data_IF_311583283441
#
_entry.id   IF_311583283441
#
_cell.length_a   1.000
_cell.length_b   1.000
_cell.length_c   1.000
_cell.angle_alpha   90.00
_cell.angle_beta   90.00
_cell.angle_gamma   90.00
#
_symmetry.space_group_name_H-M   'P 1'
#
loop_
_entity.id
_entity.type
_entity.pdbx_description
1 polymer ?
#
# COMPACT_ATOMS: atom_id res chain seq x y z
N UNK A 1 11.94 46.48 -23.27
CA UNK A 1 13.31 45.56 -22.87
C UNK A 1 12.13 44.35 -22.96
N UNK A 2 13.06 43.12 -23.51
CA UNK A 2 12.42 42.25 -24.29
C UNK A 2 11.58 41.20 -23.17
N UNK A 3 10.57 40.39 -23.22
CA UNK A 3 9.54 39.13 -22.86
C UNK A 3 10.79 38.52 -22.82
N UNK A 4 11.47 37.84 -21.88
CA UNK A 4 12.46 36.88 -21.84
C UNK A 4 11.33 35.61 -21.97
N UNK A 5 11.37 34.81 -23.19
CA UNK A 5 10.26 33.64 -23.26
C UNK A 5 10.96 32.58 -21.75
N UNK A 6 10.34 32.45 -21.61
CA UNK A 6 10.71 31.13 -20.19
C UNK A 6 10.70 29.72 -21.40
N UNK A 7 12.03 29.34 -21.33
CA UNK A 7 12.54 28.57 -22.06
C UNK A 7 12.29 27.12 -20.74
N UNK A 8 11.06 26.09 -22.03
CA UNK A 8 10.96 25.04 -21.40
C UNK A 8 12.22 24.24 -20.70
N UNK A 9 12.16 23.71 -19.20
CA UNK A 9 13.22 22.63 -19.03
C UNK A 9 13.46 21.20 -20.18
N UNK A 10 14.59 20.98 -20.21
CA UNK A 10 14.75 19.96 -20.68
C UNK A 10 15.20 18.38 -20.36
N UNK A 11 14.76 17.52 -20.22
CA UNK A 11 14.97 16.43 -19.66
C UNK A 11 15.37 15.64 -20.34
N UNK A 12 16.63 14.40 -19.51
CA UNK A 12 16.95 13.70 -20.46
C UNK A 12 16.34 12.37 -19.51
N UNK A 13 15.41 11.34 -19.97
CA UNK A 13 15.28 10.03 -19.43
C UNK A 13 15.72 8.92 -19.75
N UNK A 14 16.55 8.42 -19.14
CA UNK A 14 17.05 6.77 -19.43
C UNK A 14 16.62 5.74 -18.61
N UNK A 15 15.71 4.85 -19.68
CA UNK A 15 15.13 3.60 -19.03
C UNK A 15 15.27 2.70 -20.25
N UNK A 16 15.22 1.57 -19.98
CA UNK A 16 15.20 0.79 -20.84
C UNK A 16 13.41 0.40 -21.08
N UNK A 17 12.71 -0.32 -20.59
CA UNK A 17 11.49 0.03 -20.16
C UNK A 17 10.58 0.59 -21.16
N UNK A 18 9.73 0.60 -22.32
CA UNK A 18 9.09 1.16 -23.20
C UNK A 18 8.21 1.82 -22.24
N UNK A 19 7.30 1.04 -21.34
CA UNK A 19 5.91 1.51 -20.65
C UNK A 19 6.33 2.57 -19.26
N UNK A 20 7.69 2.57 -19.06
CA UNK A 20 7.87 3.54 -18.08
C UNK A 20 8.19 4.62 -19.07
N UNK A 21 9.02 4.78 -19.94
CA UNK A 21 9.33 5.68 -20.96
C UNK A 21 8.27 6.43 -21.14
N UNK A 22 7.17 5.79 -21.97
CA UNK A 22 6.13 6.59 -22.10
C UNK A 22 4.97 7.04 -21.27
N UNK A 23 5.16 6.79 -19.91
CA UNK A 23 4.19 7.03 -19.07
C UNK A 23 4.81 8.23 -18.37
N UNK A 24 6.27 8.41 -18.24
CA UNK A 24 7.09 9.55 -17.12
C UNK A 24 7.33 10.11 -18.63
N UNK A 25 7.70 10.29 -19.89
CA UNK A 25 7.31 11.20 -20.92
C UNK A 25 6.35 12.04 -20.77
N UNK A 26 4.83 11.57 -21.13
CA UNK A 26 3.79 11.90 -21.03
C UNK A 26 3.25 12.91 -19.82
N UNK A 27 3.95 12.63 -18.53
CA UNK A 27 3.78 13.81 -17.46
C UNK A 27 4.99 14.27 -17.64
N UNK A 28 5.98 14.28 -17.77
CA UNK A 28 6.75 15.45 -17.74
C UNK A 28 6.81 15.98 -19.12
N UNK A 29 6.16 16.14 -19.75
CA UNK A 29 5.72 16.52 -21.46
C UNK A 29 4.78 17.60 -20.41
N UNK A 30 3.60 16.87 -20.04
CA UNK A 30 2.35 17.83 -19.41
C UNK A 30 2.79 18.92 -18.56
N UNK A 31 4.05 18.55 -17.44
CA UNK A 31 4.08 19.56 -16.42
C UNK A 31 4.93 20.75 -17.21
N UNK A 32 5.16 20.50 -18.41
CA UNK A 32 6.02 21.42 -19.35
C UNK A 32 6.94 21.56 -19.60
N UNK A 33 7.86 20.28 -19.77
CA UNK A 33 9.25 20.06 -19.96
C UNK A 33 9.55 19.25 -21.65
N UNK A 34 10.52 19.59 -22.14
CA UNK A 34 10.80 18.92 -23.04
C UNK A 34 11.84 17.53 -22.54
N UNK A 35 10.77 16.46 -23.23
CA UNK A 35 11.47 15.03 -22.72
C UNK A 35 12.31 14.47 -24.05
N UNK A 36 13.84 14.40 -23.74
CA UNK A 36 14.52 13.18 -24.92
C UNK A 36 14.36 11.81 -23.87
N UNK A 37 14.16 11.24 -24.62
CA UNK A 37 14.16 9.30 -24.53
C UNK A 37 15.79 8.96 -24.67
N UNK A 38 16.40 7.90 -23.70
CA UNK A 38 17.48 7.21 -24.01
C UNK A 38 17.19 5.57 -23.37
N UNK A 39 17.39 4.36 -24.40
CA UNK A 39 17.52 3.25 -23.91
C UNK A 39 17.96 2.12 -23.47
N UNK A 40 19.38 2.98 -23.24
CA UNK A 40 20.04 2.45 -22.26
C UNK A 40 21.33 3.44 -21.74
N UNK A 41 22.28 3.05 -21.38
CA UNK A 41 23.51 4.10 -20.82
C UNK A 41 24.26 4.60 -21.70
N UNK A 42 24.21 3.71 -22.60
CA UNK A 42 25.41 4.00 -23.94
C UNK A 42 24.71 5.24 -24.43
N UNK A 43 23.62 5.17 -25.25
CA UNK A 43 22.74 6.82 -25.66
C UNK A 43 22.36 7.20 -24.77
N UNK A 44 22.37 7.32 -23.71
CA UNK A 44 22.12 8.37 -22.43
C UNK A 44 23.34 8.98 -22.47
N UNK A 45 24.67 8.66 -22.66
CA UNK A 45 26.07 9.29 -22.86
C UNK A 45 25.94 9.85 -24.09
N UNK A 46 25.66 9.78 -25.21
CA UNK A 46 25.58 10.36 -26.10
C UNK A 46 24.81 11.34 -26.26
N UNK A 47 23.36 11.16 -25.78
CA UNK A 47 22.36 11.77 -26.08
C UNK A 47 22.98 13.29 -25.16
N UNK A 48 23.62 12.75 -23.81
CA UNK A 48 23.94 13.82 -22.75
C UNK A 48 24.69 14.95 -23.40
N UNK A 49 25.87 14.58 -23.97
CA UNK A 49 26.75 15.27 -24.85
C UNK A 49 26.33 16.32 -25.78
N UNK A 50 25.09 15.72 -26.46
CA UNK A 50 25.38 16.35 -27.98
C UNK A 50 23.62 17.44 -27.37
N UNK A 51 23.00 17.29 -26.04
CA UNK A 51 21.56 18.26 -26.02
C UNK A 51 21.84 18.57 -24.56
N UNK A 52 22.64 18.43 -23.88
CA UNK A 52 22.95 19.07 -22.43
C UNK A 52 21.63 19.40 -21.77
N UNK A 53 20.79 18.58 -21.68
CA UNK A 53 20.18 18.88 -20.87
C UNK A 53 20.04 18.98 -19.30
N UNK A 54 18.86 19.85 -18.93
CA UNK A 54 19.11 20.53 -17.40
C UNK A 54 19.29 19.31 -16.54
N UNK A 55 18.34 18.72 -16.67
CA UNK A 55 18.68 17.41 -15.27
C UNK A 55 18.45 15.85 -16.30
N UNK A 56 19.33 15.01 -15.83
CA UNK A 56 19.52 13.66 -16.37
C UNK A 56 18.09 12.84 -15.20
N UNK A 57 17.11 12.00 -15.91
CA UNK A 57 16.87 11.10 -15.32
C UNK A 57 17.46 9.66 -15.29
N UNK A 58 18.05 9.28 -14.67
CA UNK A 58 19.23 7.66 -14.81
C UNK A 58 18.50 6.87 -14.11
N UNK A 59 17.77 5.04 -15.10
CA UNK A 59 17.90 4.09 -14.40
C UNK A 59 18.88 3.68 -13.93
N UNK A 60 19.22 3.10 -13.19
CA UNK A 60 20.40 1.92 -12.73
C UNK A 60 20.84 0.73 -13.36
N UNK A 61 19.54 0.34 -13.59
CA UNK A 61 19.73 -1.26 -14.56
C UNK A 61 19.23 -1.48 -15.70
N UNK A 62 20.16 -0.54 -16.27
CA UNK A 62 19.91 -0.70 -17.77
C UNK A 62 20.96 -1.44 -18.62
N UNK A 63 20.34 -2.27 -19.53
CA UNK A 63 21.61 -3.06 -20.57
C UNK A 63 22.54 -2.26 -21.07
N UNK A 64 23.23 -3.25 -22.00
CA UNK A 64 24.74 -2.60 -22.50
C UNK A 64 25.25 -1.75 -21.83
N UNK A 65 24.89 -0.60 -21.33
CA UNK A 65 25.79 0.22 -20.03
C UNK A 65 24.84 0.37 -18.87
N UNK A 66 25.40 0.13 -17.67
CA UNK A 66 24.16 0.16 -16.62
C UNK A 66 24.54 1.97 -16.16
N UNK A 67 23.53 2.81 -15.52
CA UNK A 67 23.03 4.03 -15.13
C UNK A 67 24.78 4.10 -14.28
N UNK A 68 24.74 3.70 -13.42
CA UNK A 68 26.12 3.94 -12.83
C UNK A 68 27.17 4.71 -13.48
N UNK A 69 28.17 3.20 -14.14
CA UNK A 69 28.86 3.56 -15.07
C UNK A 69 28.97 4.87 -16.43
N UNK A 70 27.02 4.97 -16.86
CA UNK A 70 26.89 6.28 -17.70
C UNK A 70 27.33 7.56 -16.67
N UNK A 71 26.65 7.07 -15.66
CA UNK A 71 27.09 8.61 -14.59
C UNK A 71 28.14 9.43 -14.52
N UNK A 72 29.37 8.11 -14.39
CA UNK A 72 31.00 8.20 -14.66
C UNK A 72 31.25 8.90 -15.88
N UNK A 73 31.45 8.41 -16.58
CA UNK A 73 30.95 9.10 -18.13
C UNK A 73 30.15 10.06 -18.58
N UNK A 74 29.16 10.41 -17.95
CA UNK A 74 28.73 11.81 -17.89
C UNK A 74 29.65 13.16 -17.56
N UNK A 75 30.26 12.28 -15.98
CA UNK A 75 30.98 13.08 -15.26
C UNK A 75 32.31 13.56 -16.05
N UNK A 76 32.35 12.53 -16.24
CA UNK A 76 34.33 12.67 -17.28
C UNK A 76 34.17 14.04 -18.37
N UNK A 77 32.96 13.95 -18.98
CA UNK A 77 33.19 15.05 -20.13
C UNK A 77 32.38 16.46 -19.46
N UNK A 78 33.77 17.42 -19.63
CA UNK A 78 33.86 18.73 -19.08
C UNK A 78 32.74 19.89 -19.36
N UNK A 79 31.62 19.20 -20.65
CA UNK A 79 30.25 20.19 -20.71
C UNK A 79 29.38 19.41 -20.01
N UNK A 80 29.29 18.27 -19.35
CA UNK A 80 27.85 17.53 -18.89
C UNK A 80 28.56 17.71 -17.68
N UNK A 81 29.39 17.94 -16.84
CA UNK A 81 29.87 17.34 -15.84
C UNK A 81 29.24 17.86 -14.87
N UNK A 82 28.46 19.09 -14.68
CA UNK A 82 27.90 19.49 -13.96
C UNK A 82 25.61 19.73 -14.15
N UNK A 83 25.51 18.76 -15.18
CA UNK A 83 24.59 18.60 -15.27
C UNK A 83 23.56 17.71 -14.03
N UNK A 84 22.73 18.16 -13.25
CA UNK A 84 22.09 17.39 -12.81
C UNK A 84 21.34 16.27 -12.82
N UNK A 85 21.82 15.11 -12.11
CA UNK A 85 21.67 13.31 -12.28
C UNK A 85 20.66 12.76 -10.81
N UNK A 86 19.47 12.37 -11.61
CA UNK A 86 18.68 11.65 -10.75
C UNK A 86 18.85 10.29 -10.54
N UNK A 87 19.05 9.54 -9.93
CA UNK A 87 18.98 8.02 -10.60
C UNK A 87 17.94 7.55 -9.88
N UNK A 88 17.32 6.47 -10.84
CA UNK A 88 16.28 5.45 -10.31
C UNK A 88 16.40 4.26 -10.22
N UNK A 89 16.39 3.46 -8.86
CA UNK A 89 16.54 2.53 -8.46
C UNK A 89 15.80 2.00 -7.71
N UNK A 90 15.55 0.05 -7.73
CA UNK A 90 15.04 -0.85 -7.56
C UNK A 90 14.99 -0.90 -6.15
N UNK A 91 16.13 -0.24 -5.03
CA UNK A 91 16.62 -0.77 -4.33
C UNK A 91 17.25 0.82 -4.02
N UNK A 92 16.60 0.73 -2.27
CA UNK A 92 16.86 2.01 -1.83
C UNK A 92 16.93 1.56 -0.06
N UNK A 93 18.66 0.29 -0.11
CA UNK A 93 19.12 0.29 1.02
C UNK A 93 20.19 0.85 1.14
N UNK A 94 20.35 1.21 2.17
CA UNK A 94 21.93 1.82 2.29
C UNK A 94 23.67 1.37 1.79
N UNK A 95 23.80 0.60 1.14
CA UNK A 95 24.67 -0.10 -0.04
C UNK A 95 24.34 0.48 -0.97
N UNK A 96 23.31 0.61 -1.52
CA UNK A 96 22.95 0.85 -3.42
C UNK A 96 23.16 2.90 -2.93
N UNK A 97 22.90 3.70 -1.81
CA UNK A 97 23.11 5.03 -1.76
C UNK A 97 24.37 5.00 -1.64
N UNK A 98 25.17 4.44 -1.35
CA UNK A 98 26.87 4.88 -1.58
C UNK A 98 27.16 5.10 -2.94
N UNK A 99 26.99 4.25 -3.30
CA UNK A 99 27.55 3.77 -4.35
C UNK A 99 27.05 4.14 -5.94
N UNK A 100 25.13 4.96 -5.50
CA UNK A 100 24.99 5.86 -6.27
C UNK A 100 25.67 7.40 -6.41
N UNK A 101 26.04 7.31 -5.04
CA UNK A 101 26.62 8.80 -4.48
C UNK A 101 27.81 8.91 -5.31
N UNK A 102 28.76 7.81 -5.27
CA UNK A 102 30.26 7.67 -5.53
C UNK A 102 30.08 7.49 -7.00
N UNK A 103 29.23 6.81 -8.42
CA UNK A 103 29.13 7.46 -9.25
C UNK A 103 28.99 8.66 -9.35
N UNK A 104 28.62 9.58 -8.74
CA UNK A 104 28.33 11.08 -9.09
C UNK A 104 26.84 11.31 -9.67
N UNK A 105 25.70 11.02 -9.08
CA UNK A 105 24.72 11.06 -9.11
C UNK A 105 23.86 12.24 -7.95
N UNK A 106 23.68 13.31 -8.27
CA UNK A 106 22.99 14.33 -7.11
C UNK A 106 21.94 13.77 -6.07
N UNK A 107 21.25 12.89 -6.53
CA UNK A 107 19.83 11.91 -5.72
C UNK A 107 19.60 10.93 -6.65
N UNK A 108 18.77 10.77 -6.09
CA UNK A 108 18.10 9.13 -6.05
C UNK A 108 16.39 8.78 -5.67
N UNK A 109 15.64 8.52 -6.66
CA UNK A 109 13.91 8.09 -6.57
C UNK A 109 14.50 6.46 -6.35
N UNK A 110 13.40 6.16 -5.72
CA UNK A 110 13.29 4.51 -5.92
C UNK A 110 11.95 4.10 -6.75
N UNK A 111 12.47 3.22 -7.36
CA UNK A 111 10.88 2.66 -7.68
C UNK A 111 10.52 1.46 -6.61
N UNK A 112 9.08 1.90 -6.76
CA UNK A 112 8.24 2.44 -8.53
C UNK A 112 8.49 4.12 -8.45
N UNK A 113 8.91 4.53 -8.86
CA UNK A 113 8.49 6.37 -9.13
C UNK A 113 7.46 6.83 -8.30
N UNK A 114 7.61 7.86 -7.24
CA UNK A 114 6.67 8.59 -6.65
C UNK A 114 6.73 9.58 -7.51
N UNK A 115 5.75 10.21 -8.19
CA UNK A 115 5.83 11.38 -9.30
C UNK A 115 5.47 12.65 -8.39
N UNK A 116 5.28 12.90 -7.22
CA UNK A 116 4.53 14.03 -6.43
C UNK A 116 6.59 14.19 -5.75
N UNK A 117 7.10 13.29 -5.66
CA UNK A 117 8.62 13.41 -5.09
C UNK A 117 9.86 13.76 -6.73
N UNK A 118 8.98 12.86 -7.41
CA UNK A 118 9.96 13.69 -8.77
C UNK A 118 9.75 14.67 -9.08
N UNK A 119 8.80 15.10 -9.39
CA UNK A 119 8.61 16.78 -9.47
C UNK A 119 9.19 17.47 -8.52
N UNK A 120 8.73 17.14 -6.87
CA UNK A 120 9.34 17.99 -6.33
C UNK A 120 10.98 18.27 -6.41
N UNK A 121 11.69 16.90 -6.65
CA UNK A 121 13.30 17.11 -6.72
C UNK A 121 13.87 17.66 -7.94
N UNK A 122 12.31 18.47 -8.82
CA UNK A 122 12.71 18.74 -10.58
C UNK A 122 12.37 19.74 -10.31
N UNK A 123 11.69 20.31 -9.17
CA UNK A 123 11.22 21.94 -9.00
C UNK A 123 12.96 22.49 -8.35
N UNK A 124 13.00 21.55 -7.48
CA UNK A 124 14.19 22.01 -6.30
C UNK A 124 15.47 22.44 -7.08
N UNK A 125 15.77 21.44 -8.17
CA UNK A 125 16.89 21.62 -9.52
C UNK A 125 16.28 22.56 -10.76
N UNK A 126 15.70 22.66 -11.31
CA UNK A 126 15.38 24.15 -12.11
C UNK A 126 14.88 24.88 -11.88
N UNK A 127 14.16 25.07 -11.12
CA UNK A 127 13.91 26.52 -10.39
C UNK A 127 12.96 27.05 -11.02
N UNK A 128 12.15 26.55 -11.40
CA UNK A 128 11.03 26.71 -12.33
C UNK A 128 9.90 26.40 -11.72
N UNK A 129 8.60 27.12 -11.59
CA UNK A 129 7.43 26.68 -11.03
C UNK A 129 6.53 25.43 -12.73
N UNK A 130 7.05 24.61 -12.51
CA UNK A 130 6.14 23.17 -12.91
C UNK A 130 5.31 22.95 -12.59
N UNK A 131 4.16 23.34 -13.21
CA UNK A 131 2.70 23.55 -13.74
C UNK A 131 2.41 22.22 -14.58
N UNK A 132 1.74 21.32 -13.91
CA UNK A 132 0.49 20.37 -14.72
C UNK A 132 0.08 21.08 -15.36
N UNK A 133 0.06 22.20 -16.73
CA UNK A 133 -0.71 22.63 -17.72
C UNK A 133 -1.16 21.79 -18.75
N UNK A 134 -2.78 21.63 -18.97
CA UNK A 134 -3.33 21.03 -19.92
C UNK A 134 -2.56 21.56 -20.78
N UNK A 135 -2.05 20.53 -21.99
CA UNK A 135 -1.59 21.01 -23.16
C UNK A 135 -2.97 21.18 -23.88
N UNK A 136 -3.01 22.72 -24.32
CA UNK A 136 -4.61 22.70 -25.52
C UNK A 136 -3.83 22.55 -26.78
N UNK A 137 -4.50 21.54 -27.15
CA UNK A 137 -4.25 21.53 -28.69
C UNK A 137 -6.22 20.72 -29.36
N UNK A 138 -7.27 21.44 -29.66
CA UNK A 138 -8.20 21.60 -30.46
C UNK A 138 -8.93 22.71 -30.46
N UNK A 139 -9.00 23.91 -31.19
CA UNK A 139 -9.92 25.10 -30.74
C UNK A 139 -11.34 24.56 -31.20
N UNK A 140 -12.08 25.08 -30.80
CA UNK A 140 -14.05 25.39 -31.24
C UNK A 140 -14.88 24.24 -30.84
N UNK A 141 -15.59 24.77 -30.06
CA UNK A 141 -16.98 25.44 -29.64
C UNK A 141 -17.70 25.52 -28.31
N UNK A 142 -18.66 26.37 -28.31
CA UNK A 142 -19.22 26.42 -27.04
C UNK A 142 -18.55 26.59 -26.28
N UNK A 143 -18.77 28.62 -25.72
CA UNK A 143 -18.63 29.00 -24.16
C UNK A 143 -19.62 28.25 -23.43
N UNK A 144 -20.08 27.74 -22.91
CA UNK A 144 -20.41 27.49 -21.59
C UNK A 144 -20.30 28.17 -20.30
N UNK A 145 -20.45 29.34 -20.16
CA UNK A 145 -20.14 29.43 -18.17
C UNK A 145 -21.28 28.92 -17.76
N UNK A 146 -20.96 28.13 -16.51
CA UNK A 146 -21.64 27.85 -15.56
C UNK A 146 -20.82 28.62 -13.85
N UNK A 147 -21.75 29.28 -13.03
CA UNK A 147 -21.26 29.68 -11.73
C UNK A 147 -19.87 28.29 -10.88
N UNK A 148 -19.43 29.41 -10.09
CA UNK A 148 -18.67 28.83 -9.26
C UNK A 148 -18.73 27.39 -8.23
N UNK A 149 -18.49 26.40 -8.55
CA UNK A 149 -18.68 25.49 -7.37
C UNK A 149 -18.11 25.65 -6.42
N UNK A 150 -19.19 25.64 -5.05
CA UNK A 150 -19.30 26.08 -4.12
C UNK A 150 -19.38 24.82 -2.80
N UNK A 151 -19.12 23.53 -3.77
CA UNK A 151 -19.34 22.44 -2.86
C UNK A 151 -18.35 21.57 -2.01
N UNK A 152 -18.20 21.83 -0.91
CA UNK A 152 -17.34 20.90 -0.20
C UNK A 152 -17.56 19.09 0.30
N UNK A 153 -15.92 18.95 -0.09
CA UNK A 153 -16.19 17.46 -0.54
C UNK A 153 -15.08 16.36 1.14
N UNK A 154 -15.15 15.88 1.21
CA UNK A 154 -14.75 15.26 2.66
C UNK A 154 -13.60 14.24 2.18
N UNK A 155 -12.62 14.00 2.13
CA UNK A 155 -11.74 12.75 1.53
C UNK A 155 -11.22 11.87 2.99
N UNK A 156 -11.95 10.53 3.07
CA UNK A 156 -11.25 9.97 4.01
C UNK A 156 -10.49 8.50 3.69
N UNK A 157 -9.31 8.63 4.13
CA UNK A 157 -8.26 7.42 3.44
C UNK A 157 -7.37 7.53 4.68
N UNK A 158 -7.05 6.60 5.03
CA UNK A 158 -5.70 6.32 6.09
C UNK A 158 -4.23 6.33 5.13
N UNK A 159 -4.45 5.89 3.78
CA UNK A 159 -2.88 6.15 2.83
C UNK A 159 -2.96 7.72 2.40
N UNK A 160 -1.63 8.32 2.97
CA UNK A 160 -1.54 9.32 2.38
C UNK A 160 -1.75 9.71 0.89
N UNK A 161 -1.32 8.70 -0.09
CA UNK A 161 -0.89 9.02 -1.29
C UNK A 161 -2.35 8.98 -2.16
N UNK A 162 -3.08 7.76 -1.64
CA UNK A 162 -4.55 8.42 -2.38
C UNK A 162 -5.41 9.46 -1.56
N UNK A 163 -5.18 10.02 -0.44
CA UNK A 163 -5.85 11.56 -0.44
C UNK A 163 -5.15 12.52 -1.05
N UNK A 164 -3.60 12.32 -1.13
CA UNK A 164 -3.34 13.14 -2.28
C UNK A 164 -4.18 13.42 -3.48
N UNK A 165 -4.02 12.31 -3.72
CA UNK A 165 -4.57 11.99 -5.79
C UNK A 165 -6.05 12.29 -5.80
N UNK A 166 -6.62 11.82 -4.58
CA UNK A 166 -8.15 12.53 -4.54
C UNK A 166 -8.53 14.39 -4.56
N UNK A 167 -7.38 14.41 -3.45
CA UNK A 167 -7.49 16.04 -3.14
C UNK A 167 -7.30 16.89 -4.72
N UNK A 168 -6.17 16.53 -5.23
CA UNK A 168 -5.96 17.43 -6.07
C UNK A 168 -6.64 17.09 -7.34
N UNK A 169 -7.54 15.70 -7.59
CA UNK A 169 -8.57 15.49 -8.68
C UNK A 169 -9.58 16.22 -8.71
N UNK A 170 -10.11 16.54 -7.24
CA UNK A 170 -11.10 16.93 -6.91
C UNK A 170 -11.00 18.63 -7.18
N UNK A 171 -9.87 19.22 -6.15
CA UNK A 171 -9.57 20.64 -6.44
C UNK A 171 -9.14 20.73 -7.85
N UNK A 172 -8.72 20.31 -8.48
CA UNK A 172 -8.76 20.42 -9.97
C UNK A 172 -10.09 20.58 -11.11
N UNK A 173 -11.30 19.96 -10.30
CA UNK A 173 -12.30 20.40 -10.87
C UNK A 173 -13.37 21.31 -10.03
N UNK A 174 -12.65 22.07 -9.12
CA UNK A 174 -13.27 23.24 -8.43
C UNK A 174 -13.97 22.92 -7.06
N UNK A 175 -13.91 21.91 -6.49
CA UNK A 175 -14.47 21.23 -5.23
C UNK A 175 -13.37 21.99 -4.13
N UNK A 176 -14.34 22.55 -3.16
CA UNK A 176 -13.32 22.53 -1.64
C UNK A 176 -12.91 21.15 -1.17
N UNK A 177 -11.98 21.16 -0.76
CA UNK A 177 -11.57 19.32 -0.36
C UNK A 177 -11.39 19.37 1.40
N UNK A 178 -11.53 19.10 2.14
CA UNK A 178 -11.31 18.05 3.37
C UNK A 178 -10.81 17.04 3.40
N UNK A 179 -9.88 17.14 4.08
CA UNK A 179 -8.90 15.35 4.77
C UNK A 179 -8.92 14.94 6.06
N UNK A 180 -9.26 13.57 5.76
CA UNK A 180 -9.31 12.92 7.16
C UNK A 180 -8.60 11.46 6.85
N UNK A 181 -7.51 11.43 7.99
CA UNK A 181 -6.95 9.92 8.01
C UNK A 181 -7.40 8.27 8.66
N UNK A 182 -9.13 8.75 8.87
CA UNK A 182 -9.73 7.30 9.34
C UNK A 182 -11.05 8.56 9.68
N UNK A 183 -12.08 7.49 10.21
CA UNK A 183 -13.53 7.63 10.40
C UNK A 183 -13.43 8.78 11.91
N UNK A 184 -12.78 8.07 12.87
CA UNK A 184 -13.03 9.32 13.74
C UNK A 184 -12.54 11.11 13.42
N UNK A 185 -11.54 10.89 12.88
CA UNK A 185 -11.04 12.42 12.22
C UNK A 185 -12.40 12.91 11.42
N UNK A 186 -12.56 11.92 10.66
CA UNK A 186 -13.56 12.29 9.60
C UNK A 186 -15.48 12.90 10.77
N UNK A 187 -15.44 12.52 11.76
CA UNK A 187 -16.71 12.60 12.55
C UNK A 187 -16.34 13.99 13.36
N UNK A 188 -14.99 14.29 13.08
CA UNK A 188 -14.06 15.74 14.15
C UNK A 188 -14.46 16.55 12.69
N UNK A 189 -14.37 16.83 11.75
CA UNK A 189 -14.30 17.46 10.77
C UNK A 189 -16.29 17.62 10.75
N UNK A 190 -16.99 16.61 10.30
CA UNK A 190 -18.20 17.16 10.02
C UNK A 190 -19.18 17.74 11.21
N UNK A 191 -18.34 17.90 12.11
CA UNK A 191 -18.98 18.60 13.69
C UNK A 191 -18.70 20.01 13.36
N UNK A 192 -18.04 20.74 12.53
CA UNK A 192 -17.03 22.02 12.66
C UNK A 192 -17.26 22.46 11.28
N UNK A 193 -17.37 21.71 10.14
CA UNK A 193 -17.75 22.01 8.32
C UNK A 193 -18.88 21.71 8.01
N UNK A 194 -19.34 21.92 7.07
CA UNK A 194 -20.38 21.84 6.04
C UNK A 194 -20.16 21.49 4.95
N UNK A 195 -19.92 19.70 4.50
CA UNK A 195 -19.69 18.80 4.28
C UNK A 195 -20.91 18.88 3.13
N UNK A 196 -20.72 18.62 2.00
CA UNK A 196 -21.51 17.67 0.99
C UNK A 196 -21.78 16.50 0.59
N UNK A 197 -20.00 15.99 0.62
CA UNK A 197 -20.22 14.37 0.00
C UNK A 197 -19.03 14.31 0.51
N UNK A 198 -19.18 12.58 1.73
CA UNK A 198 -17.65 12.26 2.19
C UNK A 198 -17.56 10.98 0.86
N UNK A 199 -16.43 10.82 0.56
CA UNK A 199 -15.52 9.93 0.26
C UNK A 199 -14.37 9.18 0.58
N UNK A 200 -14.88 8.31 1.24
CA UNK A 200 -14.41 7.11 2.49
C UNK A 200 -13.55 5.69 1.59
N UNK A 201 -12.44 5.62 2.14
CA UNK A 201 -12.11 4.07 2.10
C UNK A 201 -12.86 3.44 3.01
N UNK A 202 -12.50 2.06 3.12
CA UNK A 202 -13.16 0.80 3.78
C UNK A 202 -12.55 0.42 4.47
N UNK A 203 -11.21 -0.20 4.58
CA UNK A 203 -10.43 -0.36 5.44
C UNK A 203 -9.45 0.81 6.21
N UNK A 204 -9.63 1.52 7.45
CA UNK A 204 -9.07 2.30 7.92
C UNK A 204 -8.95 1.94 9.06
N UNK A 205 -8.13 2.12 9.80
CA UNK A 205 -7.64 2.21 11.67
C UNK A 205 -8.70 3.13 12.06
N UNK A 206 -8.55 2.52 13.90
CA UNK A 206 -9.19 3.59 14.39
C UNK A 206 -11.19 3.25 14.28
N UNK A 207 -11.51 3.69 13.18
CA UNK A 207 -12.95 3.82 12.80
C UNK A 207 -12.69 3.44 11.17
N UNK A 208 -13.15 2.23 10.69
CA UNK A 208 -13.46 2.10 9.09
C UNK A 208 -14.53 2.91 8.91
N UNK A 209 -14.69 2.96 6.88
CA UNK A 209 -15.41 3.34 6.87
C UNK A 209 -17.41 2.68 6.37
N UNK A 210 -17.13 1.48 6.85
CA UNK A 210 -18.35 1.18 7.20
C UNK A 210 -19.65 1.91 8.60
N UNK A 211 -18.35 1.43 9.91
CA UNK A 211 -18.68 2.73 11.18
C UNK A 211 -18.81 3.97 10.68
N UNK A 212 -17.72 4.74 10.12
CA UNK A 212 -18.22 6.23 9.90
C UNK A 212 -19.72 6.58 8.94
N UNK A 213 -19.76 5.70 8.19
CA UNK A 213 -21.42 6.24 7.37
C UNK A 213 -22.25 5.40 8.18
N UNK A 214 -22.55 4.31 9.53
CA UNK A 214 -23.11 4.08 10.67
C UNK A 214 -23.39 5.07 11.01
N UNK A 215 -22.43 5.87 11.58
CA UNK A 215 -22.03 7.06 12.42
C UNK A 215 -22.95 8.11 11.86
N UNK A 216 -22.69 8.40 10.83
CA UNK A 216 -22.96 9.91 10.00
C UNK A 216 -24.66 9.32 10.04
N UNK A 217 -25.16 8.27 9.26
CA UNK A 217 -26.97 8.46 8.99
C UNK A 217 -27.24 8.07 10.93
N UNK A 218 -27.01 7.65 11.58
CA UNK A 218 -27.85 7.83 12.86
C UNK A 218 -27.67 9.16 13.08
N UNK A 219 -26.98 9.98 12.77
CA UNK A 219 -26.77 11.84 13.48
C UNK A 219 -27.89 12.10 12.93
N UNK A 220 -28.91 13.06 13.10
CA UNK A 220 -29.64 14.10 12.52
C UNK A 220 -28.86 15.46 11.28
N UNK A 221 -27.79 15.45 12.10
CA UNK A 221 -26.91 16.78 11.48
C UNK A 221 -26.15 16.29 9.89
N UNK A 222 -26.03 15.16 9.87
CA UNK A 222 -24.89 14.80 8.83
C UNK A 222 -25.57 13.65 8.19
N UNK A 223 -26.54 12.71 8.60
CA UNK A 223 -27.25 11.63 7.70
C UNK A 223 -27.75 12.36 6.37
N UNK A 224 -27.36 13.75 5.98
CA UNK A 224 -28.18 13.95 4.78
C UNK A 224 -27.02 14.36 3.76
N UNK A 225 -25.73 14.20 4.38
CA UNK A 225 -24.74 14.34 3.57
C UNK A 225 -24.42 12.94 2.62
N UNK A 226 -24.07 13.25 1.41
CA UNK A 226 -23.68 11.86 0.56
C UNK A 226 -22.41 11.53 1.41
N UNK A 227 -22.52 9.72 0.68
CA UNK A 227 -21.70 9.34 1.11
C UNK A 227 -21.28 8.15 -0.12
N UNK A 228 -20.12 8.12 -0.30
CA UNK A 228 -19.27 7.45 -1.36
C UNK A 228 -17.99 6.35 -0.56
N UNK A 229 -18.73 5.33 -0.82
CA UNK A 229 -17.16 4.03 -0.56
C UNK A 229 -15.96 4.21 -1.93
N UNK A 230 -15.06 4.51 -1.67
CA UNK A 230 -14.06 4.21 -2.49
C UNK A 230 -13.39 3.03 -1.83
N UNK A 231 -13.13 1.73 -2.18
CA UNK A 231 -11.99 1.14 -1.60
C UNK A 231 -11.50 0.14 -2.63
N UNK A 232 -10.40 -0.53 -2.31
CA UNK A 232 -9.36 -1.47 -3.46
C UNK A 232 -9.77 -2.69 -2.86
N UNK A 233 -10.32 -2.94 -1.75
CA UNK A 233 -10.31 -4.47 -1.13
C UNK A 233 -11.65 -5.40 -0.66
N UNK A 234 -12.64 -4.45 -1.26
CA UNK A 234 -14.47 -4.96 -1.18
C UNK A 234 -14.72 -5.10 -2.51
N UNK A 235 -15.05 -5.38 -3.34
CA UNK A 235 -15.82 -5.87 -5.14
C UNK A 235 -16.62 -6.63 -5.16
N UNK A 236 -17.13 -7.43 -4.02
CA UNK A 236 -18.23 -8.17 -4.05
C UNK A 236 -19.44 -8.12 -3.49
N UNK A 237 -20.88 -8.57 -4.16
CA UNK A 237 -21.92 -8.61 -4.66
C UNK A 237 -22.43 -7.69 -3.02
N UNK A 238 -21.96 -8.55 -1.72
CA UNK A 238 -22.18 -8.70 -0.52
C UNK A 238 -21.68 -7.21 0.83
N UNK A 239 -20.52 -7.04 -0.21
CA UNK A 239 -20.06 -5.93 0.62
C UNK A 239 -20.78 -4.63 -0.03
N UNK A 240 -20.79 -4.39 -1.25
CA UNK A 240 -21.63 -3.71 -2.09
C UNK A 240 -22.59 -3.29 -1.28
N UNK A 241 -23.79 -4.58 -1.44
CA UNK A 241 -25.34 -4.12 -0.65
C UNK A 241 -25.23 -4.01 0.65
N UNK A 242 -24.41 -4.10 1.59
CA UNK A 242 -24.45 -3.82 2.86
C UNK A 242 -24.02 -2.12 2.97
N UNK A 243 -22.66 -2.04 2.29
CA UNK A 243 -22.66 -0.36 2.17
C UNK A 243 -23.60 0.45 1.85
N UNK A 244 -24.58 0.15 0.74
CA UNK A 244 -25.57 0.53 0.23
C UNK A 244 -27.01 0.51 1.58
N UNK A 245 -26.69 -0.29 1.84
CA UNK A 245 -27.81 -0.62 2.89
C UNK A 245 -27.60 0.06 4.05
N UNK A 246 -26.42 0.55 4.51
CA UNK A 246 -26.40 1.60 5.59
C UNK A 246 -26.33 2.97 5.20
N UNK A 247 -26.97 3.15 3.90
CA UNK A 247 -27.30 4.54 3.40
C UNK A 247 -26.36 5.22 2.79
N UNK A 248 -25.18 4.80 2.32
CA UNK A 248 -24.59 5.46 1.05
C UNK A 248 -25.10 5.00 -0.53
N UNK A 249 -24.74 5.96 -0.93
CA UNK A 249 -25.37 6.98 -2.14
C UNK A 249 -24.46 6.25 -3.59
N UNK A 250 -23.31 5.44 -2.99
CA UNK A 250 -22.64 4.27 -3.94
C UNK A 250 -21.71 4.02 -3.42
N UNK A 251 -21.08 3.08 -4.22
CA UNK A 251 -19.82 2.17 -3.88
C UNK A 251 -19.24 2.18 -5.25
N UNK A 252 -17.52 2.64 -5.25
CA UNK A 252 -16.61 2.42 -6.10
C UNK A 252 -15.53 1.76 -5.65
N UNK A 253 -14.85 0.72 -6.86
CA UNK A 253 -13.51 0.22 -6.69
C UNK A 253 -12.83 0.68 -7.61
N UNK A 254 -11.74 0.66 -6.43
CA UNK A 254 -10.45 1.02 -7.08
C UNK A 254 -9.46 -0.03 -7.87
N UNK A 255 -8.63 0.35 -9.08
CA UNK A 255 -8.64 1.99 -9.26
C UNK A 255 -9.75 1.82 -10.56
N UNK A 256 -10.23 3.56 -10.33
CA UNK A 256 -11.19 4.61 -11.40
C UNK A 256 -10.43 5.22 -12.74
N UNK A 257 -10.78 5.18 -13.43
CA UNK A 257 -10.08 6.39 -14.40
C UNK A 257 -11.17 7.55 -13.61
N UNK A 258 -9.82 8.37 -13.59
CA UNK A 258 -10.23 9.66 -13.22
C UNK A 258 -11.26 10.57 -13.62
N UNK A 259 -12.02 10.42 -15.09
CA UNK A 259 -12.97 10.91 -15.67
C UNK A 259 -14.06 10.41 -15.45
N UNK A 260 -14.65 9.04 -14.56
CA UNK A 260 -15.44 8.19 -14.55
C UNK A 260 -15.88 8.70 -12.90
N UNK A 261 -14.70 8.33 -12.01
CA UNK A 261 -14.87 9.11 -11.02
C UNK A 261 -15.65 10.60 -10.54
N UNK A 262 -15.28 11.42 -10.95
CA UNK A 262 -15.63 12.71 -11.27
C UNK A 262 -16.88 12.78 -11.95
N UNK A 263 -17.39 11.89 -12.66
CA UNK A 263 -18.40 12.06 -13.48
C UNK A 263 -19.54 11.33 -12.50
N UNK A 264 -18.83 10.45 -11.54
CA UNK A 264 -19.82 9.90 -10.40
C UNK A 264 -20.42 10.59 -9.74
N UNK A 265 -19.37 11.30 -9.06
CA UNK A 265 -19.25 12.68 -8.00
C UNK A 265 -20.12 13.53 -8.09
N UNK A 266 -20.28 14.09 -9.28
CA UNK A 266 -21.42 15.30 -10.20
C UNK A 266 -22.74 14.61 -10.13
N UNK A 267 -22.59 13.07 -10.69
CA UNK A 267 -24.25 12.71 -10.29
C UNK A 267 -24.45 12.67 -9.37
N UNK A 268 -23.74 11.95 -8.51
CA UNK A 268 -23.81 11.94 -7.19
C UNK A 268 -24.96 13.62 -6.43
N UNK A 269 -24.02 14.33 -6.33
CA UNK A 269 -24.40 15.41 -6.04
C UNK A 269 -25.79 16.55 -6.63
N UNK A 270 -25.58 15.70 -7.83
CA UNK A 270 -26.85 16.63 -8.71
C UNK A 270 -28.22 15.84 -8.55
N UNK A 271 -28.32 15.10 -7.22
CA UNK A 271 -29.45 13.98 -6.85
C UNK A 271 -29.83 14.59 -5.61
N UNK A 272 -30.61 14.85 -4.97
CA UNK A 272 -31.59 14.66 -3.74
C UNK A 272 -31.31 13.38 -2.89
N UNK A 273 -30.51 13.39 -1.64
CA UNK A 273 -30.24 12.13 -0.73
C UNK A 273 -31.23 11.39 -0.60
N UNK A 274 -31.43 10.66 -0.65
CA UNK A 274 -32.31 9.31 -0.58
C UNK A 274 -32.04 8.82 1.11
N UNK A 275 -32.66 9.11 2.08
CA UNK A 275 -32.82 8.43 3.50
C UNK A 275 -33.40 6.73 3.21
N UNK A 276 -31.87 6.65 3.52
CA UNK A 276 -32.38 4.83 4.06
C UNK A 276 -32.68 4.70 5.72
N UNK A 277 -33.57 3.71 6.26
CA UNK A 277 -33.87 2.99 7.33
C UNK A 277 -32.75 2.84 7.91
N UNK A 278 -32.84 3.51 9.41
CA UNK A 278 -31.67 3.50 10.19
C UNK A 278 -31.62 2.11 10.81
N UNK A 279 -30.16 1.54 10.13
CA UNK A 279 -30.19 -0.18 11.46
C UNK A 279 -29.92 0.19 12.32
N UNK A 280 -30.41 -0.78 12.97
CA UNK A 280 -30.19 -0.85 14.68
C UNK A 280 -28.78 -1.16 14.57
N UNK A 281 -27.67 -1.04 16.21
CA UNK A 281 -26.30 -1.22 16.68
C UNK A 281 -26.33 -3.04 16.10
N UNK A 282 -27.25 -3.89 16.79
CA UNK A 282 -27.14 -5.25 16.71
C UNK A 282 -26.75 -5.63 15.55
N UNK A 283 -28.05 -5.32 14.87
CA UNK A 283 -27.73 -5.82 12.89
C UNK A 283 -26.37 -5.26 12.13
N UNK A 284 -26.05 -3.81 12.86
CA UNK A 284 -24.74 -3.29 12.29
C UNK A 284 -23.83 -4.18 12.38
N UNK A 285 -23.61 -4.74 14.11
CA UNK A 285 -22.14 -5.11 14.32
C UNK A 285 -22.44 -6.49 13.26
N UNK A 286 -23.11 -7.42 13.76
CA UNK A 286 -23.41 -8.59 13.42
C UNK A 286 -23.11 -8.63 11.90
N UNK A 287 -23.78 -7.67 10.88
CA UNK A 287 -23.42 -7.85 9.33
C UNK A 287 -21.98 -7.51 9.38
N UNK A 288 -21.16 -6.03 10.02
CA UNK A 288 -19.98 -5.89 9.96
C UNK A 288 -19.14 -6.88 10.57
N UNK A 289 -19.02 -7.65 11.85
CA UNK A 289 -18.31 -8.69 11.78
C UNK A 289 -17.99 -9.50 10.80
N UNK A 290 -19.39 -9.73 10.40
CA UNK A 290 -19.78 -10.90 9.37
C UNK A 290 -18.86 -10.89 7.82
N UNK A 291 -18.89 -9.37 7.89
CA UNK A 291 -18.07 -8.83 6.59
C UNK A 291 -16.55 -9.27 6.93
N UNK A 292 -16.19 -8.31 8.00
CA UNK A 292 -14.80 -9.07 7.60
C UNK A 292 -14.00 -10.04 9.09
N UNK A 293 -15.26 -11.09 8.50
CA UNK A 293 -14.79 -12.38 9.02
C UNK A 293 -15.07 -13.08 7.67
N UNK A 294 -15.96 -12.29 6.43
CA UNK A 294 -16.43 -12.96 5.45
C UNK A 294 -14.65 -12.60 4.52
N UNK A 295 -14.41 -11.83 4.16
CA UNK A 295 -12.93 -11.91 3.31
C UNK A 295 -12.08 -12.89 3.90
N UNK A 296 -11.96 -13.59 5.06
CA UNK A 296 -11.53 -14.38 5.40
C UNK A 296 -11.71 -15.97 4.91
N UNK A 297 -12.33 -16.01 4.04
CA UNK A 297 -13.13 -17.28 3.43
C UNK A 297 -11.92 -17.75 2.04
N UNK A 298 -11.29 -17.83 2.19
CA UNK A 298 -10.10 -17.96 1.67
C UNK A 298 -8.83 -18.78 2.91
N UNK A 299 -8.99 -18.91 4.14
CA UNK A 299 -8.58 -19.49 4.79
C UNK A 299 -9.29 -20.74 5.84
N UNK A 300 -10.61 -20.95 4.60
CA UNK A 300 -10.85 -22.78 5.57
C UNK A 300 -10.45 -23.17 6.33
N UNK A 301 -10.17 -24.03 6.96
CA UNK A 301 -9.08 -24.88 7.17
C UNK A 301 -9.62 -26.59 6.78
N UNK A 302 -8.97 -27.05 5.78
CA UNK A 302 -9.39 -28.32 5.27
C UNK A 302 -8.40 -29.29 5.86
N UNK A 303 -8.70 -30.19 7.08
CA UNK A 303 -8.05 -31.68 7.47
C UNK A 303 -7.28 -32.12 6.43
N UNK A 304 -6.48 -32.15 6.82
CA UNK A 304 -4.69 -32.58 6.05
C UNK A 304 -4.48 -34.20 6.87
N UNK A 305 -4.11 -35.43 5.81
CA UNK A 305 -3.75 -36.30 7.13
C UNK A 305 -2.18 -36.02 6.68
N UNK A 306 -1.41 -36.66 7.40
CA UNK A 306 0.26 -36.49 7.86
C UNK A 306 0.46 -38.03 8.08
N UNK A 307 1.52 -38.34 7.45
CA UNK A 307 2.43 -39.36 8.52
C UNK A 307 3.21 -38.80 9.32
N UNK A 308 3.21 -39.81 10.59
CA UNK A 308 4.10 -39.84 12.56
C UNK A 308 5.51 -38.85 12.15
N UNK A 309 5.33 -37.61 12.62
CA UNK A 309 6.67 -37.21 12.81
C UNK A 309 7.20 -37.29 14.14
N UNK A 310 8.33 -37.66 14.29
CA UNK A 310 8.75 -37.86 15.54
C UNK A 310 9.83 -36.08 15.90
N UNK A 311 8.96 -35.63 16.73
CA UNK A 311 9.43 -34.49 17.33
C UNK A 311 10.16 -34.48 18.77
N UNK A 312 11.21 -34.74 19.77
CA UNK A 312 11.17 -34.48 20.66
C UNK A 312 10.86 -33.37 21.49
N UNK A 313 10.51 -32.29 21.09
CA UNK A 313 9.79 -31.06 21.81
C UNK A 313 8.45 -31.19 21.98
N UNK A 314 8.57 -30.68 23.64
CA UNK A 314 6.81 -30.54 24.07
C UNK A 314 7.04 -29.39 24.21
N UNK A 315 5.50 -29.35 23.16
CA UNK A 315 4.74 -27.35 22.94
C UNK A 315 3.54 -27.28 23.74
N UNK A 316 3.12 -27.12 24.47
CA UNK A 316 1.35 -26.42 25.54
C UNK A 316 0.55 -25.71 24.25
N UNK A 317 -0.39 -26.12 24.75
CA UNK A 317 -1.38 -25.37 24.04
C UNK A 317 -1.94 -24.21 24.71
N UNK A 318 -2.47 -22.93 23.92
CA UNK A 318 -2.48 -21.49 24.21
C UNK A 318 -1.37 -20.98 24.89
N UNK A 319 -0.45 -20.90 24.07
CA UNK A 319 1.13 -20.46 24.05
C UNK A 319 1.64 -19.79 23.05
N UNK A 320 2.80 -18.75 22.67
CA UNK A 320 3.38 -18.09 21.98
C UNK A 320 5.11 -18.69 22.45
N UNK A 321 5.36 -18.77 21.31
CA UNK A 321 7.11 -20.12 21.48
C UNK A 321 7.86 -18.99 20.04
N UNK A 322 8.78 -18.56 20.75
CA UNK A 322 9.97 -17.65 19.90
C UNK A 322 11.08 -19.17 19.81
N UNK A 323 11.10 -19.03 18.52
CA UNK A 323 12.42 -20.61 18.32
C UNK A 323 13.82 -19.15 17.47
N UNK A 324 14.46 -20.00 18.14
CA UNK A 324 15.69 -19.18 17.36
C UNK A 324 16.23 -20.19 16.54
N UNK A 325 16.36 -19.64 15.33
CA UNK A 325 16.63 -20.68 14.00
C UNK A 325 17.28 -20.00 12.69
N UNK A 326 18.22 -20.16 12.10
CA UNK A 326 18.88 -19.17 11.25
C UNK A 326 17.78 -19.71 9.79
N UNK A 327 17.60 -20.75 9.47
CA UNK A 327 16.42 -21.43 8.83
C UNK A 327 15.31 -22.26 9.53
N UNK A 328 13.62 -22.11 8.70
CA UNK A 328 12.11 -22.70 9.61
C UNK A 328 12.76 -23.82 9.42
N UNK A 329 13.44 -24.78 9.70
CA UNK A 329 13.08 -25.98 9.48
C UNK A 329 12.73 -26.44 10.98
N UNK A 330 13.11 -26.32 12.19
CA UNK A 330 12.49 -26.67 13.62
C UNK A 330 11.65 -26.34 13.49
N UNK A 331 11.17 -24.89 13.11
CA UNK A 331 9.50 -24.86 13.54
C UNK A 331 8.61 -25.03 12.49
N UNK A 332 9.13 -25.37 11.38
CA UNK A 332 8.35 -26.55 10.77
C UNK A 332 7.87 -27.61 10.56
N UNK A 333 9.53 -28.69 11.21
CA UNK A 333 8.57 -29.81 11.84
C UNK A 333 8.17 -29.94 13.40
N UNK A 334 7.90 -28.88 14.33
CA UNK A 334 6.96 -28.73 15.46
C UNK A 334 6.04 -28.30 14.67
N UNK A 335 5.72 -27.54 13.74
CA UNK A 335 4.40 -27.41 12.68
C UNK A 335 3.57 -28.54 12.30
N UNK A 336 4.26 -29.18 11.52
CA UNK A 336 3.71 -30.45 11.24
C UNK A 336 3.51 -31.31 11.90
N UNK A 337 4.78 -31.97 13.24
CA UNK A 337 3.49 -32.59 14.09
C UNK A 337 2.99 -32.30 15.02
N UNK A 338 2.03 -30.59 14.91
CA UNK A 338 0.94 -30.62 15.68
C UNK A 338 0.26 -30.59 14.56
N UNK A 339 0.11 -30.67 12.83
CA UNK A 339 -1.05 -30.76 12.19
C UNK A 339 -0.91 -32.73 12.41
N UNK A 340 -0.51 -33.56 12.57
CA UNK A 340 -0.30 -34.80 12.42
C UNK A 340 -0.59 -34.88 14.07
N UNK A 341 -1.30 -34.19 15.19
CA UNK A 341 -1.74 -34.46 16.46
C UNK A 341 -3.52 -33.88 16.23
N UNK A 342 -3.59 -33.56 15.07
CA UNK A 342 -5.00 -32.63 14.44
C UNK A 342 -5.19 -31.80 14.43
N UNK A 343 -4.44 -30.98 14.80
CA UNK A 343 -4.20 -28.95 15.05
C UNK A 343 -4.59 -28.60 13.54
N UNK A 344 -5.22 -27.85 13.07
CA UNK A 344 -5.21 -26.79 12.02
C UNK A 344 -4.08 -25.99 11.83
N UNK A 345 -3.55 -26.06 10.51
CA UNK A 345 -2.50 -25.13 10.72
C UNK A 345 -2.87 -23.91 9.42
N UNK A 346 -2.00 -22.78 9.95
CA UNK A 346 -2.02 -21.35 9.08
C UNK A 346 -0.48 -20.89 8.75
N UNK A 347 -0.51 -20.86 7.73
CA UNK A 347 1.51 -20.45 7.80
C UNK A 347 1.66 -19.13 7.08
N UNK A 348 2.14 -18.36 7.99
CA UNK A 348 2.28 -16.68 7.00
C UNK A 348 3.96 -16.61 6.85
N UNK A 349 3.88 -16.81 5.74
CA UNK A 349 5.32 -16.93 4.92
C UNK A 349 5.94 -15.99 4.17
N UNK A 350 7.51 -15.27 3.99
CA UNK A 350 8.37 -14.51 2.94
C UNK A 350 8.19 -15.29 1.96
N UNK A 351 8.67 -16.65 2.26
CA UNK A 351 8.64 -17.60 0.66
C UNK A 351 7.55 -18.06 0.08
N UNK A 352 7.95 -17.74 -1.19
CA UNK A 352 6.38 -17.95 -2.17
C UNK A 352 5.33 -19.11 -1.72
N UNK A 353 4.22 -19.59 -1.06
CA UNK A 353 3.62 -20.80 -0.80
C UNK A 353 4.05 -21.64 -1.57
N UNK A 354 3.58 -21.74 -2.81
CA UNK A 354 3.92 -22.51 -3.52
C UNK A 354 5.16 -24.15 -3.24
N UNK A 355 6.24 -23.40 -3.12
CA UNK A 355 7.69 -23.81 -2.52
C UNK A 355 7.62 -24.70 -1.33
N UNK A 356 6.75 -23.70 -0.31
CA UNK A 356 6.72 -24.47 0.97
C UNK A 356 6.01 -25.50 1.01
N UNK A 357 4.54 -25.37 0.34
CA UNK A 357 3.86 -26.13 0.39
C UNK A 357 4.53 -28.20 -0.21
N UNK A 358 5.04 -27.64 -1.29
CA UNK A 358 5.92 -28.88 -2.18
C UNK A 358 7.37 -29.11 -1.33
N UNK A 359 7.67 -28.36 -0.20
CA UNK A 359 8.89 -28.67 0.31
C UNK A 359 8.53 -29.66 1.73
N UNK A 360 7.01 -29.22 2.39
CA UNK A 360 6.71 -30.02 3.71
C UNK A 360 5.77 -30.65 3.13
N UNK A 361 4.92 -30.79 2.04
CA UNK A 361 3.60 -31.40 1.68
C UNK A 361 2.35 -30.97 2.57
N UNK A 362 2.05 -29.67 2.49
CA UNK A 362 1.01 -29.09 2.93
C UNK A 362 0.22 -28.32 1.87
N UNK A 363 -0.55 -29.22 1.61
CA UNK A 363 -1.53 -28.83 0.31
C UNK A 363 -2.72 -28.14 0.48
N UNK A 364 -3.39 -28.52 1.69
CA UNK A 364 -4.40 -28.17 1.93
C UNK A 364 -4.55 -26.99 3.12
N UNK A 365 -3.19 -26.78 3.91
CA UNK A 365 -2.94 -26.10 4.51
C UNK A 365 -3.08 -24.56 4.23
N UNK A 366 -4.05 -23.45 5.18
CA UNK A 366 -3.95 -22.04 4.21
C UNK A 366 -2.16 -21.46 4.57
N UNK A 367 -2.43 -20.07 3.34
CA UNK A 367 -1.21 -19.71 3.76
C UNK A 367 -1.48 -18.24 3.42
N UNK A 368 -0.75 -17.08 4.62
CA UNK A 368 -0.98 -16.08 3.63
C UNK A 368 0.72 -15.50 3.20
N UNK A 369 0.76 -15.03 2.40
CA UNK A 369 2.09 -14.77 1.57
C UNK A 369 2.39 -13.42 1.50
N UNK A 370 3.74 -13.26 2.85
CA UNK A 370 4.05 -11.56 3.29
C UNK A 370 4.32 -10.95 2.25
N UNK A 371 3.90 -10.47 1.37
CA UNK A 371 4.47 -9.68 -0.22
C UNK A 371 3.45 -8.62 -0.03
N UNK A 372 4.65 -7.30 -1.19
CA UNK A 372 3.83 -6.46 -1.14
C UNK A 372 3.26 -6.38 -2.76
N UNK A 373 3.95 -7.76 -3.85
CA UNK A 373 3.01 -8.00 -4.43
C UNK A 373 1.48 -9.04 -4.59
N UNK A 374 0.82 -8.74 -5.05
CA UNK A 374 -0.85 -9.31 -4.92
C UNK A 374 -0.28 -10.34 -6.09
N UNK A 375 -0.88 -11.74 -5.53
CA UNK A 375 -0.75 -12.93 -5.98
C UNK A 375 -2.50 -13.17 -6.75
N UNK A 376 -2.68 -13.84 -7.76
CA UNK A 376 -4.51 -14.34 -7.73
C UNK A 376 -4.47 -15.90 -7.33
N UNK A 377 -3.38 -16.47 -6.81
CA UNK A 377 -3.22 -17.81 -6.42
C UNK A 377 -3.01 -17.74 -4.94
N UNK A 378 -2.93 -17.28 -4.20
CA UNK A 378 -2.60 -16.71 -2.79
C UNK A 378 -2.78 -15.45 -1.93
N UNK A 379 -3.52 -15.56 -1.04
CA UNK A 379 -3.29 -14.30 -0.10
C UNK A 379 -2.21 -13.54 0.08
N UNK A 380 -2.20 -12.12 0.05
CA UNK A 380 -0.79 -11.35 0.27
C UNK A 380 -1.05 -10.37 0.98
N UNK A 381 -0.43 -10.00 1.42
CA UNK A 381 -0.83 -8.91 2.66
C UNK A 381 0.60 -8.89 3.65
N UNK A 382 0.81 -7.58 3.95
CA UNK A 382 1.73 -6.63 4.91
C UNK A 382 1.50 -5.72 5.61
N UNK A 383 0.01 -6.36 5.80
CA UNK A 383 -0.76 -4.49 6.47
C UNK A 383 -0.89 -5.59 8.03
N UNK A 384 -0.42 -4.74 9.11
CA UNK A 384 -0.75 -5.76 10.06
C UNK A 384 -2.17 -5.74 11.10
N UNK A 385 -2.72 -4.78 10.51
CA UNK A 385 -5.09 -4.82 10.71
C UNK A 385 -5.11 -6.16 9.87
N UNK A 386 -4.75 -6.33 8.56
CA UNK A 386 -5.31 -7.42 7.53
C UNK A 386 -4.91 -8.77 8.43
N UNK A 387 -3.79 -8.96 9.02
CA UNK A 387 -2.81 -9.72 9.02
C UNK A 387 -3.59 -10.34 10.42
N UNK A 388 -3.45 -9.51 11.89
CA UNK A 388 -4.71 -9.72 12.76
C UNK A 388 -5.44 -10.50 13.12
N UNK A 389 -6.29 -9.85 11.87
CA UNK A 389 -7.71 -10.32 11.56
C UNK A 389 -7.71 -11.59 10.68
N UNK A 390 -7.00 -11.89 10.28
CA UNK A 390 -6.44 -13.26 9.59
C UNK A 390 -6.49 -13.76 10.46
N UNK A 391 -5.58 -14.19 11.21
CA UNK A 391 -4.69 -14.95 12.45
C UNK A 391 -6.21 -15.22 13.49
N UNK A 392 -6.64 -13.91 13.79
CA UNK A 392 -7.81 -13.97 15.02
C UNK A 392 -8.92 -15.10 14.74
N UNK A 393 -9.08 -14.79 12.93
CA UNK A 393 -10.15 -15.56 12.72
C UNK A 393 -10.04 -17.26 11.78
N UNK A 394 -9.09 -17.32 11.93
CA UNK A 394 -8.12 -18.55 11.52
C UNK A 394 -8.75 -19.60 12.74
N UNK A 395 -7.96 -18.67 14.57
CA UNK A 395 -7.98 -19.19 15.95
C UNK A 395 -9.81 -19.58 16.09
N UNK A 396 -10.37 -18.34 15.71
CA UNK A 396 -12.12 -18.89 15.94
C UNK A 396 -12.72 -19.37 15.41
N UNK A 397 -12.05 -20.08 14.25
CA UNK A 397 -12.92 -20.69 13.07
C UNK A 397 -12.39 -22.34 13.56
N UNK A 398 -11.23 -22.70 13.97
CA UNK A 398 -10.74 -23.91 14.20
C UNK A 398 -10.18 -23.92 15.69
N UNK A 399 -10.97 -24.94 16.42
CA UNK A 399 -10.82 -25.31 18.21
C UNK A 399 -9.30 -25.90 18.33
N UNK A 400 -8.79 -26.05 17.35
CA UNK A 400 -7.63 -26.35 17.76
C UNK A 400 -6.74 -26.19 16.62
N UNK A 401 -5.59 -25.04 16.96
CA UNK A 401 -5.20 -24.40 15.46
C UNK A 401 -3.14 -24.26 16.18
N UNK A 402 -2.55 -24.18 15.30
CA UNK A 402 -1.58 -24.19 15.37
C UNK A 402 -1.07 -22.67 13.96
N UNK A 403 -0.60 -22.03 14.20
CA UNK A 403 0.23 -20.57 13.42
C UNK A 403 1.34 -20.83 13.43
N UNK A 404 2.09 -20.68 12.51
CA UNK A 404 3.76 -20.33 11.80
C UNK A 404 3.42 -18.59 11.18
N UNK A 405 4.45 -18.46 11.85
CA UNK A 405 5.05 -17.04 11.45
C UNK A 405 6.46 -16.76 11.37
N UNK A 406 6.91 -17.03 9.90
CA UNK A 406 7.85 -17.43 9.03
C UNK A 406 8.12 -16.12 8.33
N UNK A 407 8.31 -15.08 8.55
CA UNK A 407 8.83 -13.66 8.51
C UNK A 407 8.47 -12.56 9.62
N UNK A 408 8.43 -12.71 10.82
CA UNK A 408 8.40 -11.61 11.70
C UNK A 408 9.82 -10.55 11.54
N UNK A 409 10.68 -10.83 10.82
CA UNK A 409 11.98 -10.15 11.24
C UNK A 409 11.39 -9.38 9.83
N UNK A 410 11.19 -9.93 8.93
CA UNK A 410 10.27 -8.65 8.12
C UNK A 410 9.27 -7.76 7.72
N UNK A 411 8.47 -8.31 8.77
CA UNK A 411 7.25 -7.40 9.23
C UNK A 411 7.68 -6.09 10.23
N UNK A 412 8.82 -6.80 11.21
CA UNK A 412 9.80 -5.46 12.26
C UNK A 412 10.43 -4.82 11.82
N UNK A 413 10.87 -5.40 10.40
CA UNK A 413 11.89 -4.60 9.48
C UNK A 413 11.34 -3.22 8.36
N UNK A 414 9.90 -3.79 8.65
CA UNK A 414 8.95 -2.99 7.64
C UNK A 414 8.65 -2.24 8.24
N UNK A 415 7.53 -2.31 9.35
CA UNK A 415 6.68 -2.00 10.51
C UNK A 415 7.23 -1.45 11.32
N UNK A 416 8.45 -1.67 11.86
CA UNK A 416 9.26 -1.31 13.64
C UNK A 416 8.70 -2.30 14.28
N UNK A 417 10.26 -2.24 15.00
CA UNK A 417 10.12 -3.63 16.43
C UNK A 417 8.77 -3.16 17.16
N UNK A 418 8.80 -2.11 17.60
CA UNK A 418 7.66 -1.40 18.22
C UNK A 418 6.08 -2.02 17.86
N UNK A 419 6.17 -1.25 16.92
CA UNK A 419 4.75 -1.58 16.32
C UNK A 419 4.15 -3.36 16.22
N UNK A 420 5.51 -4.18 15.92
CA UNK A 420 5.21 -5.65 16.02
C UNK A 420 5.22 -5.99 17.50
N UNK A 421 5.84 -5.40 18.55
CA UNK A 421 5.94 -6.08 19.56
C UNK A 421 4.44 -5.69 20.34
N UNK A 422 3.71 -4.38 19.98
CA UNK A 422 2.56 -4.69 20.42
C UNK A 422 1.40 -5.93 19.32
N UNK A 423 1.66 -5.76 18.40
CA UNK A 423 0.78 -6.91 17.51
C UNK A 423 0.76 -7.92 18.19
N UNK A 424 2.19 -8.47 18.49
CA UNK A 424 2.11 -9.57 19.14
C UNK A 424 1.51 -9.74 20.42
N UNK A 425 1.75 -8.96 21.16
CA UNK A 425 1.63 -8.55 22.59
C UNK A 425 -0.52 -8.85 22.39
N UNK A 426 -0.94 -8.08 21.84
CA UNK A 426 -2.92 -8.49 21.30
C UNK A 426 -2.89 -9.53 20.41
N UNK A 427 -2.20 -10.40 20.22
CA UNK A 427 -2.02 -11.97 19.18
C UNK A 427 -2.19 -12.80 20.37
N UNK A 428 -1.30 -12.32 21.69
CA UNK A 428 -0.70 -13.37 22.90
C UNK A 428 -2.06 -13.42 23.59
N UNK A 429 -2.75 -12.63 23.92
CA UNK A 429 -3.73 -12.33 24.95
C UNK A 429 -5.13 -13.17 23.63
N UNK A 430 -4.95 -13.06 22.29
CA UNK A 430 -6.16 -14.04 21.73
C UNK A 430 -5.56 -15.49 21.98
N UNK A 431 -4.48 -16.34 21.39
CA UNK A 431 -3.99 -17.13 21.46
C UNK A 431 -3.88 -17.89 22.79
N UNK A 432 -3.74 -17.28 23.77
CA UNK A 432 -4.26 -17.72 25.07
C UNK A 432 -5.27 -18.21 25.47
N UNK A 433 -6.56 -17.14 25.26
CA UNK A 433 -7.99 -17.28 25.34
C UNK A 433 -8.45 -18.59 24.44
N UNK A 434 -7.89 -19.15 23.23
CA UNK A 434 -8.87 -19.52 21.92
C UNK A 434 -8.21 -21.08 22.07
N UNK A 435 -6.72 -21.51 23.03
CA UNK A 435 -6.52 -22.52 23.16
C UNK A 435 -5.70 -22.82 21.56
N UNK A 436 -4.85 -22.12 21.11
CA UNK A 436 -4.14 -21.59 19.95
C UNK A 436 -2.15 -22.07 20.23
N UNK A 437 -1.49 -21.98 19.60
CA UNK A 437 -0.44 -22.05 19.46
C UNK A 437 -0.03 -21.33 18.19
N UNK A 438 1.46 -20.10 18.97
CA UNK A 438 2.03 -19.20 17.89
C UNK A 438 3.30 -19.66 17.93
N UNK A 439 3.59 -20.08 16.58
CA UNK A 439 5.17 -20.45 16.48
C UNK A 439 5.90 -18.92 15.28
N UNK A 440 7.23 -18.53 16.09
CA UNK A 440 7.51 -17.39 15.35
C UNK A 440 9.58 -17.56 15.55
N UNK A 441 9.85 -18.23 14.23
CA UNK A 441 11.13 -18.37 14.09
C UNK A 441 11.69 -16.61 13.96
N UNK A 442 12.76 -16.92 14.15
CA UNK A 442 13.89 -15.41 14.66
C UNK A 442 15.11 -15.90 14.45
N UNK A 443 15.70 -15.40 13.07
CA UNK A 443 17.68 -15.27 13.06
C UNK A 443 17.67 -14.33 14.46
N UNK A 444 18.22 -14.88 15.53
CA UNK A 444 18.96 -13.97 16.24
C UNK A 444 19.59 -12.59 15.82
N UNK A 445 20.27 -13.04 14.88
CA UNK A 445 21.25 -11.66 14.37
C UNK A 445 20.60 -10.62 14.07
N UNK A 446 19.48 -10.83 13.40
CA UNK A 446 18.20 -9.68 12.71
C UNK A 446 17.79 -9.02 13.54
N UNK A 447 17.97 -9.08 14.80
CA UNK A 447 17.67 -8.15 15.71
C UNK A 447 18.85 -8.05 16.95
N UNK A 448 18.68 -6.62 17.30
CA UNK A 448 19.73 -6.19 18.40
C UNK A 448 18.96 -7.37 19.79
N UNK A 449 20.31 -7.13 20.74
CA UNK A 449 20.23 -7.71 21.67
C UNK A 449 19.00 -7.75 22.81
N UNK A 450 18.53 -6.36 22.77
CA UNK A 450 17.51 -5.41 23.87
C UNK A 450 16.13 -5.98 22.57
N UNK A 451 16.10 -6.23 21.79
CA UNK A 451 14.62 -6.56 20.75
C UNK A 451 14.85 -7.60 21.13
N UNK A 452 15.39 -8.95 21.19
CA UNK A 452 15.38 -10.65 21.34
C UNK A 452 15.53 -10.40 23.14
N UNK A 453 15.82 -9.84 23.39
CA UNK A 453 15.11 -10.05 25.19
C UNK A 453 13.70 -9.46 25.26
N UNK A 454 13.82 -8.61 24.64
CA UNK A 454 12.26 -7.56 24.74
C UNK A 454 11.25 -9.08 24.50
N UNK A 455 11.24 -9.77 22.95
CA UNK A 455 10.68 -10.77 22.61
C UNK A 455 10.65 -12.15 23.71
N UNK A 456 11.87 -12.56 24.09
CA UNK A 456 11.52 -13.97 24.92
C UNK A 456 10.74 -13.63 26.15
N UNK A 457 10.60 -12.19 27.02
CA UNK A 457 9.59 -11.76 28.09
C UNK A 457 8.37 -12.03 27.49
N UNK A 458 8.30 -11.48 26.60
CA UNK A 458 6.33 -12.13 25.54
C UNK A 458 6.37 -13.13 25.21
N UNK A 459 7.33 -13.93 24.40
CA UNK A 459 7.08 -15.22 24.20
C UNK A 459 7.71 -16.36 24.67
N UNK A 460 7.10 -17.29 24.99
CA UNK A 460 8.03 -18.61 25.37
C UNK A 460 9.47 -19.25 24.33
N UNK A 461 10.72 -18.74 25.19
CA UNK A 461 11.70 -19.35 24.22
C UNK A 461 11.96 -20.69 24.27
N UNK A 462 11.72 -21.54 22.53
CA UNK A 462 12.26 -22.73 22.57
C UNK A 462 14.10 -23.08 21.88
N UNK A 463 14.77 -23.76 22.79
CA UNK A 463 16.36 -23.69 22.46
C UNK A 463 16.05 -25.18 21.55
#
# INVERSE_FOLDING_TARGET
MKKDSVQRPRILYVEDDPKSRLIIRKLLESAGCIVYEAVNGKEGVEKAATLIPDVILMDIMLPVMDGLEATRRIREIKETAKIPIIALTAKAMAGDREQILQAGCDDYIAKPIDIPLLLHKLLQIIGTELSLQPHESLQKKERITPAALSETLLIVDDTPKNVIVLEKVFTSEGYNVLTASNGMKALEILKNHQIDLVISDIAMPVMDGYRLCYEMMKNPKTRGIHFIFYSSHYSNKREVGFGLTLGADHYMVRPLETKKLVTRVKNVLQHEKKLAPLMSWEEFSQLHDELLTSKIIEIAPKTESFKEVEADIAVEIGRSYLIEEKTPEKSYTIFLKKLSEGFQGLVLTRTYPKFVKNRYNLEETPFVWLSATASKEFTSTTDLTELSLSMKHFISTAQKSVILLDGYEFLASKMGFTVMLHFLQSLNEFVSSHNCMLLIPVDPKTLTQKELRTLERELTPLL
#
